data_IF_483183243848
#
_entry.id   IF_483183243848
#
_cell.length_a   1.000
_cell.length_b   1.000
_cell.length_c   1.000
_cell.angle_alpha   90.00
_cell.angle_beta   90.00
_cell.angle_gamma   90.00
#
_symmetry.space_group_name_H-M   'P 1'
#
loop_
_entity.id
_entity.type
_entity.pdbx_description
1 polymer ?
#
# COMPACT_ATOMS: atom_id res chain seq x y z
N UNK A 1 3.26 26.07 77.71
CA UNK A 1 3.70 26.97 76.42
C UNK A 1 3.71 26.66 75.24
N UNK A 2 2.91 27.13 74.38
CA UNK A 2 2.56 26.71 73.14
C UNK A 2 3.87 26.81 71.92
N UNK A 3 4.81 25.98 72.53
CA UNK A 3 5.77 25.94 71.17
C UNK A 3 5.59 24.90 70.65
N UNK A 4 6.07 25.43 69.25
CA UNK A 4 6.38 23.80 68.10
C UNK A 4 7.68 23.64 67.80
N UNK A 5 7.84 22.11 67.58
CA UNK A 5 9.30 21.78 67.33
C UNK A 5 9.01 21.26 65.78
N UNK A 6 9.93 21.29 65.47
CA UNK A 6 9.97 20.49 64.22
C UNK A 6 11.12 19.57 63.66
N UNK A 7 11.56 18.05 63.79
CA UNK A 7 12.75 17.36 63.39
C UNK A 7 12.59 17.31 62.00
N UNK A 8 13.95 16.42 61.91
CA UNK A 8 13.98 15.55 60.95
C UNK A 8 13.91 14.17 61.77
N UNK A 9 12.33 13.06 61.08
CA UNK A 9 12.65 11.88 61.27
C UNK A 9 14.05 10.54 61.44
N UNK A 10 14.85 11.36 60.39
CA UNK A 10 15.82 9.94 60.21
C UNK A 10 16.97 10.09 60.99
N UNK A 11 17.16 11.82 61.24
CA UNK A 11 18.53 12.23 61.87
C UNK A 11 18.16 12.58 63.13
N UNK A 12 16.64 13.06 63.29
CA UNK A 12 16.65 13.76 64.99
C UNK A 12 16.74 14.91 65.00
N UNK A 13 17.70 15.82 64.06
CA UNK A 13 17.87 17.22 63.42
C UNK A 13 16.61 17.89 63.99
N UNK A 14 16.98 19.21 64.49
CA UNK A 14 16.27 19.58 64.78
C UNK A 14 16.12 21.18 63.35
N UNK A 15 14.91 21.10 62.86
CA UNK A 15 14.49 22.15 61.76
C UNK A 15 14.04 23.38 61.75
N UNK A 16 12.85 23.24 63.12
CA UNK A 16 12.21 25.07 63.30
C UNK A 16 11.99 24.71 64.89
N UNK A 17 12.25 25.92 65.34
CA UNK A 17 11.38 25.80 66.87
C UNK A 17 10.71 27.03 66.52
N UNK A 18 9.74 27.13 67.05
CA UNK A 18 8.67 28.76 66.99
C UNK A 18 7.81 29.00 67.92
N UNK A 19 7.72 30.04 68.98
CA UNK A 19 6.36 29.90 69.95
C UNK A 19 4.86 30.29 69.02
N UNK A 20 4.04 29.28 68.95
CA UNK A 20 2.67 29.78 68.24
C UNK A 20 1.73 29.72 68.63
N UNK A 21 1.53 29.85 70.35
CA UNK A 21 0.51 30.21 71.08
C UNK A 21 0.84 30.77 72.78
N UNK A 22 0.20 31.83 73.10
CA UNK A 22 0.48 32.63 74.03
C UNK A 22 -0.16 31.30 75.68
N UNK A 23 -0.54 30.67 74.58
CA UNK A 23 -1.72 29.61 76.13
C UNK A 23 -1.77 28.39 75.40
N UNK A 24 -1.78 27.77 76.23
CA UNK A 24 -2.26 26.17 75.96
C UNK A 24 -2.71 25.38 75.32
N UNK A 25 -2.04 24.83 74.00
CA UNK A 25 -2.88 24.43 73.36
C UNK A 25 -3.18 22.69 73.84
N UNK A 26 -4.32 22.50 74.10
CA UNK A 26 -5.02 21.52 75.19
C UNK A 26 -5.25 20.20 74.48
N UNK A 27 -5.50 20.37 73.12
CA UNK A 27 -5.98 18.83 72.36
C UNK A 27 -5.42 19.48 70.58
N UNK A 28 -5.19 18.58 70.18
CA UNK A 28 -4.69 18.13 68.90
C UNK A 28 -5.00 17.03 68.02
N UNK A 29 -4.46 17.27 66.95
CA UNK A 29 -5.16 16.05 65.83
C UNK A 29 -4.52 16.34 64.49
N UNK A 30 -4.13 15.04 63.96
CA UNK A 30 -3.97 15.53 62.59
C UNK A 30 -4.61 16.16 61.75
N UNK A 31 -4.45 16.92 61.18
CA UNK A 31 -4.82 17.50 59.26
C UNK A 31 -3.90 17.42 58.61
N UNK A 32 -4.70 17.52 57.52
CA UNK A 32 -3.89 16.89 56.38
C UNK A 32 -2.32 16.59 56.34
N UNK A 33 -1.14 17.20 55.76
CA UNK A 33 0.37 16.42 56.27
C UNK A 33 0.99 17.32 57.64
N UNK A 34 -0.24 18.14 58.47
CA UNK A 34 0.50 18.96 59.17
C UNK A 34 -0.55 18.73 61.14
N UNK A 35 -0.25 19.20 61.80
CA UNK A 35 -0.75 19.04 63.13
C UNK A 35 -2.01 20.67 63.31
N UNK A 36 -3.49 20.00 63.77
CA UNK A 36 -4.28 21.07 63.93
C UNK A 36 -4.24 21.01 65.48
N UNK A 37 -4.87 22.00 66.37
CA UNK A 37 -5.33 21.93 67.83
C UNK A 37 -5.26 23.45 68.47
N UNK A 38 -6.43 22.99 69.32
CA UNK A 38 -7.19 24.16 70.12
C UNK A 38 -6.62 24.81 71.14
N UNK A 39 -6.43 26.04 71.43
CA UNK A 39 -6.13 27.02 72.60
C UNK A 39 -7.01 26.90 73.84
N UNK A 40 -6.76 27.31 74.77
CA UNK A 40 -7.56 27.72 75.71
C UNK A 40 -8.46 29.10 75.71
N UNK A 41 -7.97 29.72 74.97
CA UNK A 41 -9.11 31.22 74.36
C UNK A 41 -10.24 30.11 73.35
N UNK A 42 -9.98 29.65 72.51
CA UNK A 42 -10.71 28.41 71.49
C UNK A 42 -10.28 29.51 70.42
N UNK A 43 -8.78 29.71 70.03
CA UNK A 43 -8.33 29.59 69.18
C UNK A 43 -7.93 27.75 68.28
N UNK A 44 -7.98 28.48 67.00
CA UNK A 44 -7.93 26.67 66.05
C UNK A 44 -6.44 27.05 65.69
N UNK A 45 -5.56 26.62 65.86
CA UNK A 45 -4.20 26.87 65.30
C UNK A 45 -3.68 25.60 64.37
N UNK A 46 -3.18 25.57 63.42
CA UNK A 46 -3.23 24.63 62.29
C UNK A 46 -1.57 24.74 61.71
N UNK A 47 -0.58 23.81 61.61
CA UNK A 47 0.82 24.12 61.45
C UNK A 47 1.32 23.01 60.35
N UNK A 48 1.94 23.24 58.99
CA UNK A 48 2.06 22.31 58.52
C UNK A 48 2.95 22.96 57.48
N UNK A 49 3.98 22.06 57.09
CA UNK A 49 5.52 22.14 56.24
C UNK A 49 4.86 22.61 54.84
N UNK A 50 5.72 23.71 54.86
CA UNK A 50 5.77 24.51 53.54
C UNK A 50 6.86 23.50 52.79
N UNK A 51 6.30 23.28 51.66
CA UNK A 51 7.43 22.42 50.92
C UNK A 51 8.29 23.25 49.95
N UNK A 52 7.71 24.49 49.56
CA UNK A 52 7.96 25.38 48.65
C UNK A 52 9.25 26.15 49.43
N UNK A 53 9.35 26.60 50.46
CA UNK A 53 10.26 27.10 51.49
C UNK A 53 11.11 26.42 52.85
N UNK A 54 10.97 25.02 52.97
CA UNK A 54 11.54 24.13 54.12
C UNK A 54 13.16 23.93 53.41
N UNK A 55 13.72 23.90 52.45
CA UNK A 55 14.54 23.47 52.07
C UNK A 55 15.67 24.52 51.92
N UNK A 56 15.24 25.81 51.28
CA UNK A 56 15.34 27.36 51.61
C UNK A 56 16.27 27.60 52.57
N UNK A 57 15.12 27.27 54.13
CA UNK A 57 14.94 27.62 54.98
C UNK A 57 16.15 26.95 56.23
N UNK A 58 16.26 25.06 55.96
CA UNK A 58 17.42 25.02 55.92
C UNK A 58 18.84 25.46 55.97
N UNK A 59 19.13 25.66 54.25
CA UNK A 59 20.35 26.44 53.67
C UNK A 59 20.32 27.53 54.55
N UNK A 60 19.42 28.39 54.81
CA UNK A 60 19.84 29.84 55.02
C UNK A 60 19.99 30.12 56.33
N UNK A 61 19.25 28.93 57.32
CA UNK A 61 19.30 29.42 58.70
C UNK A 61 20.01 28.10 59.63
N UNK A 62 19.77 27.05 59.59
CA UNK A 62 20.70 26.06 59.81
C UNK A 62 22.36 25.53 59.41
N UNK A 63 21.84 26.30 58.42
CA UNK A 63 23.50 25.91 57.29
C UNK A 63 23.81 24.15 57.21
N UNK A 64 23.08 23.70 57.45
CA UNK A 64 22.81 22.28 57.01
C UNK A 64 22.94 21.50 55.92
N UNK A 65 23.63 21.75 54.93
CA UNK A 65 23.44 21.64 53.41
C UNK A 65 23.10 19.82 53.28
N UNK A 66 23.82 19.16 54.27
CA UNK A 66 23.58 17.56 54.05
C UNK A 66 22.18 17.31 54.42
N UNK A 67 21.34 17.56 55.50
CA UNK A 67 20.48 17.37 55.60
C UNK A 67 19.42 18.00 54.71
N UNK A 68 19.40 19.19 54.37
CA UNK A 68 18.61 19.53 53.08
C UNK A 68 18.65 19.10 52.00
N UNK A 69 20.20 18.47 51.43
CA UNK A 69 19.86 17.54 50.00
C UNK A 69 19.29 15.90 50.60
N UNK A 70 19.38 15.72 51.88
CA UNK A 70 18.49 14.35 52.09
C UNK A 70 17.05 14.71 51.94
N UNK A 71 16.89 15.04 53.02
CA UNK A 71 15.09 15.91 52.75
C UNK A 71 15.22 15.75 51.30
N UNK A 72 15.57 16.79 50.70
CA UNK A 72 14.80 17.28 49.43
C UNK A 72 14.73 15.88 48.53
N UNK A 73 15.58 14.89 48.58
CA UNK A 73 16.14 13.83 47.67
C UNK A 73 14.73 12.99 48.19
N UNK A 74 14.81 13.02 49.97
CA UNK A 74 13.41 11.57 50.15
C UNK A 74 11.98 12.40 49.67
N UNK A 75 11.94 13.58 49.98
CA UNK A 75 10.71 13.75 49.57
C UNK A 75 10.20 14.70 48.64
N UNK A 76 11.34 14.30 47.27
CA UNK A 76 10.89 15.17 46.36
C UNK A 76 10.49 16.68 46.00
N UNK A 77 11.43 17.57 47.11
CA UNK A 77 10.55 18.89 47.44
C UNK A 77 11.99 19.86 46.37
N UNK A 78 10.77 20.87 46.07
CA UNK A 78 11.63 22.23 45.41
C UNK A 78 12.81 22.40 46.11
N UNK A 79 13.73 23.49 45.44
CA UNK A 79 14.61 24.19 45.87
C UNK A 79 15.90 23.39 46.24
N UNK A 80 15.87 22.30 46.21
CA UNK A 80 17.18 21.25 45.96
C UNK A 80 17.96 21.46 44.70
N UNK A 81 17.06 21.74 43.97
CA UNK A 81 17.58 21.58 42.28
C UNK A 81 19.49 22.13 42.27
N UNK A 82 19.26 23.35 42.57
CA UNK A 82 21.04 24.00 42.88
C UNK A 82 22.01 23.42 43.58
N UNK A 83 21.46 22.69 44.05
CA UNK A 83 22.72 21.49 45.16
C UNK A 83 23.05 20.42 44.45
N UNK A 84 22.23 19.74 43.51
CA UNK A 84 22.06 18.50 42.71
C UNK A 84 23.49 19.12 41.54
N UNK A 85 23.10 20.52 40.80
CA UNK A 85 24.08 21.39 40.01
C UNK A 85 25.34 21.62 40.31
N UNK A 86 24.77 22.07 41.78
CA UNK A 86 26.38 22.33 42.07
C UNK A 86 27.28 21.25 42.35
N UNK A 87 26.91 20.36 42.91
CA UNK A 87 27.65 18.89 43.22
C UNK A 87 28.18 17.71 42.27
N UNK A 88 27.14 18.22 41.39
CA UNK A 88 27.30 17.45 39.95
C UNK A 88 28.84 17.84 39.00
N UNK A 89 28.84 19.19 39.25
CA UNK A 89 29.60 20.61 38.75
C UNK A 89 31.37 20.63 39.80
N UNK A 90 30.72 19.89 40.80
CA UNK A 90 32.31 19.65 41.93
C UNK A 90 32.65 18.41 41.45
N UNK A 91 31.92 17.27 41.60
CA UNK A 91 31.97 16.34 40.84
C UNK A 91 32.89 15.93 39.76
N UNK A 92 32.26 16.51 38.13
CA UNK A 92 32.76 16.88 37.03
C UNK A 92 34.45 17.52 36.71
N UNK A 93 34.23 18.11 37.80
CA UNK A 93 35.45 18.84 38.06
C UNK A 93 36.82 18.38 39.27
N UNK A 94 36.47 17.18 39.69
CA UNK A 94 37.01 16.42 40.67
C UNK A 94 37.50 15.14 39.14
N UNK A 95 37.40 15.36 38.39
CA UNK A 95 37.43 14.11 37.57
C UNK A 95 36.61 12.74 38.08
N UNK A 96 35.78 12.81 38.96
CA UNK A 96 34.69 11.57 39.41
C UNK A 96 33.57 11.62 38.47
N UNK A 97 33.53 11.08 37.91
CA UNK A 97 32.88 10.86 36.06
C UNK A 97 31.53 9.98 36.61
N UNK A 98 32.14 8.45 37.01
CA UNK A 98 31.07 7.63 37.92
C UNK A 98 30.07 7.93 38.76
N UNK A 99 30.38 8.88 40.04
CA UNK A 99 29.99 9.26 40.97
C UNK A 99 28.65 10.62 40.25
N UNK A 100 29.79 11.27 39.33
CA UNK A 100 28.36 12.07 38.75
C UNK A 100 27.51 11.82 37.66
N UNK A 101 27.84 10.69 36.97
CA UNK A 101 26.66 9.59 36.83
C UNK A 101 25.98 9.26 37.81
N UNK A 102 26.20 8.57 38.78
CA UNK A 102 25.20 8.04 39.44
C UNK A 102 24.41 9.03 39.87
N UNK A 103 25.23 10.48 40.57
CA UNK A 103 24.11 11.63 40.92
C UNK A 103 23.34 12.19 39.73
N UNK A 104 23.80 12.48 38.74
CA UNK A 104 22.37 12.86 37.47
C UNK A 104 21.68 11.57 37.30
N UNK A 105 21.45 10.05 37.59
CA UNK A 105 20.70 9.09 37.40
C UNK A 105 19.55 8.92 38.33
N UNK A 106 20.35 9.44 40.17
CA UNK A 106 19.57 9.99 40.96
C UNK A 106 18.69 11.53 40.72
N UNK A 107 18.94 12.02 39.88
CA UNK A 107 18.21 13.58 40.24
C UNK A 107 17.15 13.77 40.14
N UNK A 108 16.56 14.60 41.32
CA UNK A 108 15.24 14.39 40.66
C UNK A 108 14.30 14.85 39.75
N UNK A 109 13.37 14.34 39.30
CA UNK A 109 12.35 14.91 38.05
C UNK A 109 13.55 14.29 36.88
N UNK A 110 14.72 14.02 37.10
CA UNK A 110 15.77 13.95 35.65
C UNK A 110 16.20 14.71 35.49
N UNK A 111 16.41 15.92 36.31
CA UNK A 111 17.03 17.49 36.01
C UNK A 111 18.44 17.47 35.80
N UNK A 112 19.15 16.57 35.97
CA UNK A 112 20.62 16.22 35.14
C UNK A 112 20.43 15.49 33.98
N UNK A 113 19.83 14.64 33.79
CA UNK A 113 19.13 13.84 32.63
C UNK A 113 19.02 15.18 31.42
N UNK A 114 19.74 16.10 30.97
CA UNK A 114 19.73 16.76 29.69
C UNK A 114 20.92 17.14 28.67
N UNK A 115 20.27 17.42 27.95
CA UNK A 115 21.37 17.83 26.54
C UNK A 115 22.66 18.38 27.14
N UNK A 116 22.68 19.33 28.10
CA UNK A 116 23.96 19.82 28.38
C UNK A 116 24.79 18.68 29.31
N UNK A 117 24.44 18.24 29.78
CA UNK A 117 25.37 16.83 30.53
C UNK A 117 26.21 16.60 29.91
N UNK A 118 25.16 15.37 28.52
CA UNK A 118 25.34 14.73 27.81
C UNK A 118 26.69 15.61 27.19
N UNK A 119 26.56 16.78 26.40
CA UNK A 119 27.60 17.43 25.79
C UNK A 119 29.00 17.62 26.45
N UNK A 120 29.11 18.01 27.85
CA UNK A 120 29.78 18.07 28.94
C UNK A 120 30.70 16.82 29.22
N UNK A 121 29.98 15.71 29.19
CA UNK A 121 30.51 14.63 28.80
C UNK A 121 30.84 14.30 27.81
N UNK A 122 30.22 14.08 26.27
CA UNK A 122 30.59 14.05 25.17
C UNK A 122 31.87 14.44 24.60
N UNK A 123 32.64 15.26 25.45
CA UNK A 123 33.90 16.13 24.74
C UNK A 123 34.86 15.65 25.67
N UNK A 124 34.74 14.93 26.82
CA UNK A 124 35.39 13.93 27.63
C UNK A 124 36.23 12.87 27.17
N UNK A 125 37.62 13.01 26.99
CA UNK A 125 38.25 11.63 26.77
C UNK A 125 38.80 10.44 27.90
N UNK A 126 38.35 9.45 27.74
CA UNK A 126 37.96 8.12 28.78
C UNK A 126 39.83 7.73 29.08
N UNK A 127 40.10 7.63 30.07
CA UNK A 127 41.41 7.14 30.70
C UNK A 127 42.02 6.04 29.94
N UNK A 128 43.34 5.53 29.82
CA UNK A 128 43.45 4.39 28.23
C UNK A 128 42.73 3.13 29.84
N UNK A 129 41.98 2.14 28.75
CA UNK A 129 41.74 1.12 28.96
C UNK A 129 40.57 1.36 30.29
N UNK A 130 39.85 2.74 30.05
CA UNK A 130 38.64 2.96 30.83
C UNK A 130 37.73 2.84 29.82
N UNK A 131 36.43 2.86 29.86
CA UNK A 131 35.14 3.30 29.48
C UNK A 131 35.07 4.60 29.56
N UNK A 132 34.59 5.31 27.73
CA UNK A 132 34.31 6.20 28.06
C UNK A 132 33.45 7.09 29.03
N UNK A 133 33.62 8.05 29.64
CA UNK A 133 32.78 8.85 30.36
C UNK A 133 31.30 9.03 30.46
N UNK A 134 30.98 8.84 29.25
CA UNK A 134 29.87 8.86 28.51
C UNK A 134 29.42 7.95 28.14
N UNK A 135 30.05 6.84 28.16
CA UNK A 135 29.28 5.51 28.14
C UNK A 135 29.32 4.76 29.71
N UNK A 136 30.09 5.20 29.91
CA UNK A 136 30.04 5.00 31.99
C UNK A 136 28.84 5.65 32.36
N UNK A 137 28.02 7.09 32.24
CA UNK A 137 26.74 7.51 32.27
C UNK A 137 25.79 6.75 31.97
N UNK A 138 25.56 6.08 30.52
CA UNK A 138 24.43 6.00 29.80
C UNK A 138 24.57 4.38 30.66
N UNK A 139 25.52 3.62 30.68
CA UNK A 139 25.39 2.22 31.68
C UNK A 139 24.81 2.56 33.03
N UNK A 140 24.97 3.47 33.83
CA UNK A 140 24.53 3.98 35.23
C UNK A 140 22.90 4.03 34.93
N UNK A 141 22.85 4.88 33.82
CA UNK A 141 21.42 5.07 34.05
C UNK A 141 20.52 3.54 32.82
N UNK A 142 20.72 2.84 32.81
CA UNK A 142 20.50 1.72 32.14
C UNK A 142 20.29 0.39 32.94
N UNK A 143 21.01 0.60 34.15
CA UNK A 143 20.93 -0.37 35.49
C UNK A 143 20.11 0.41 35.95
N UNK A 144 19.50 1.99 36.47
CA UNK A 144 18.43 2.26 37.05
C UNK A 144 17.17 2.27 36.71
N UNK A 145 17.67 2.31 35.13
CA UNK A 145 16.04 2.47 34.68
C UNK A 145 15.96 2.72 33.03
N UNK A 146 15.18 3.74 32.38
CA UNK A 146 15.23 3.76 31.05
C UNK A 146 15.88 4.95 30.34
N UNK A 147 16.44 4.89 29.13
CA UNK A 147 16.88 6.37 28.08
C UNK A 147 15.86 6.87 27.97
N UNK A 148 16.02 8.30 27.50
CA UNK A 148 15.41 9.26 27.30
C UNK A 148 15.49 9.31 25.68
N UNK A 149 14.97 9.99 24.98
CA UNK A 149 14.90 10.52 23.71
C UNK A 149 16.51 10.48 23.43
N UNK A 150 16.96 11.67 23.59
CA UNK A 150 18.34 12.39 23.52
C UNK A 150 19.49 11.39 23.98
N UNK A 151 19.02 10.42 24.71
CA UNK A 151 20.45 9.88 25.49
C UNK A 151 20.15 8.41 24.35
N UNK A 152 19.14 8.12 23.98
CA UNK A 152 19.01 6.95 23.22
C UNK A 152 19.83 7.15 22.01
N UNK A 153 19.64 8.59 21.39
CA UNK A 153 20.19 8.96 20.51
C UNK A 153 22.09 8.87 20.60
N UNK A 154 22.34 9.57 21.41
CA UNK A 154 23.33 9.89 21.48
C UNK A 154 24.06 8.25 22.03
N UNK A 155 23.45 7.84 22.79
CA UNK A 155 23.88 6.20 22.96
C UNK A 155 24.18 5.54 21.44
N UNK A 156 23.21 5.62 20.64
CA UNK A 156 23.03 4.80 19.61
C UNK A 156 24.23 4.86 18.57
N UNK A 157 24.66 6.17 18.34
CA UNK A 157 26.02 6.85 17.18
C UNK A 157 27.13 5.95 17.74
N UNK A 158 27.88 6.16 19.00
CA UNK A 158 29.12 5.21 19.22
C UNK A 158 29.02 3.60 19.26
N UNK A 159 27.90 3.52 19.56
CA UNK A 159 27.02 2.10 20.04
C UNK A 159 27.70 1.38 18.15
N UNK A 160 26.72 1.94 17.40
CA UNK A 160 26.54 1.73 16.21
C UNK A 160 28.39 1.53 15.03
N UNK A 161 28.59 2.84 15.36
CA UNK A 161 29.86 3.19 14.97
C UNK A 161 30.77 1.80 15.80
N UNK A 162 30.64 1.33 16.34
CA UNK A 162 31.50 0.09 17.27
C UNK A 162 30.85 -0.99 16.61
N UNK A 163 30.27 -1.11 15.53
CA UNK A 163 29.36 -2.08 15.00
C UNK A 163 28.87 -3.84 16.13
N UNK A 164 28.15 -2.20 17.33
CA UNK A 164 27.90 -3.48 18.28
C UNK A 164 26.43 -3.45 18.56
N UNK A 165 25.31 -3.89 17.16
CA UNK A 165 24.63 -3.23 16.95
C UNK A 165 23.45 -4.32 18.05
N UNK A 166 23.46 -6.11 18.44
CA UNK A 166 23.30 -6.55 19.39
C UNK A 166 22.97 -5.64 20.86
N UNK A 167 23.81 -4.97 21.25
CA UNK A 167 23.12 -4.10 22.51
C UNK A 167 22.27 -3.22 22.12
N UNK A 168 21.92 -2.95 20.91
CA UNK A 168 20.93 -2.01 20.84
C UNK A 168 19.70 -2.83 20.09
N UNK A 169 19.36 -4.07 19.58
CA UNK A 169 19.03 -5.09 19.88
C UNK A 169 18.03 -5.60 21.59
N UNK A 170 19.23 -6.01 21.95
CA UNK A 170 19.00 -6.16 23.52
C UNK A 170 18.07 -5.11 24.55
N UNK A 171 18.35 -3.95 24.18
CA UNK A 171 18.12 -2.73 24.95
C UNK A 171 17.10 -2.36 24.21
N UNK A 172 16.31 -1.95 23.32
CA UNK A 172 15.07 -2.23 22.56
C UNK A 172 14.29 -3.10 23.14
N UNK A 173 14.64 -4.87 23.20
CA UNK A 173 13.82 -6.06 23.71
C UNK A 173 13.39 -5.84 25.29
N UNK A 174 14.15 -4.79 25.74
CA UNK A 174 13.99 -4.69 27.28
C UNK A 174 13.68 -3.59 27.67
N UNK A 175 12.77 -3.11 26.66
CA UNK A 175 12.30 -1.14 26.44
C UNK A 175 13.10 -0.47 27.68
N UNK A 176 14.25 -0.21 27.02
CA UNK A 176 15.68 0.49 28.13
C UNK A 176 15.88 1.80 27.05
N UNK A 177 15.08 1.79 25.95
CA UNK A 177 15.16 2.56 24.98
C UNK A 177 14.10 3.25 24.75
N UNK A 178 13.99 4.74 24.82
CA UNK A 178 12.88 5.79 24.46
C UNK A 178 13.00 5.94 22.95
N UNK A 179 11.66 5.77 22.22
CA UNK A 179 12.07 5.39 20.23
C UNK A 179 12.12 6.48 19.78
N UNK A 180 12.30 7.04 18.67
CA UNK A 180 11.87 8.02 18.35
C UNK A 180 12.35 8.45 16.78
N UNK A 181 12.16 9.49 15.72
CA UNK A 181 11.77 9.02 14.24
C UNK A 181 13.42 9.11 14.49
N UNK A 182 14.53 10.23 14.75
CA UNK A 182 15.75 10.27 14.60
C UNK A 182 16.45 9.00 15.15
N UNK A 183 16.27 8.09 15.86
CA UNK A 183 16.68 7.44 16.81
C UNK A 183 16.59 6.13 15.04
N UNK A 184 15.58 6.35 14.66
CA UNK A 184 15.48 5.05 13.16
C UNK A 184 16.16 5.35 12.47
N UNK A 185 16.21 6.57 12.07
CA UNK A 185 17.01 7.03 10.87
C UNK A 185 18.72 7.10 11.19
N UNK A 186 18.98 6.95 12.44
CA UNK A 186 20.31 6.34 12.36
C UNK A 186 20.65 5.47 12.36
N UNK A 187 19.68 4.31 12.91
CA UNK A 187 19.70 2.88 12.60
C UNK A 187 19.30 2.04 11.62
N UNK A 188 18.41 2.75 10.59
CA UNK A 188 17.94 2.75 9.12
C UNK A 188 19.35 2.67 8.03
N UNK A 189 20.42 2.89 7.97
CA UNK A 189 21.35 2.56 7.33
C UNK A 189 22.38 1.65 7.70
N UNK A 190 21.96 0.93 8.66
CA UNK A 190 23.05 -0.14 9.21
C UNK A 190 22.31 -1.35 9.13
N UNK A 191 20.89 -1.55 9.61
CA UNK A 191 19.99 -2.30 9.88
C UNK A 191 18.13 -1.80 9.59
N UNK A 192 17.74 -2.25 8.36
CA UNK A 192 16.58 -1.91 8.30
C UNK A 192 15.40 -2.69 8.79
N UNK A 193 15.64 -3.67 9.72
CA UNK A 193 14.61 -4.50 10.89
C UNK A 193 14.78 -3.74 11.91
N UNK A 194 15.53 -3.69 12.34
CA UNK A 194 16.31 -2.56 13.73
C UNK A 194 15.11 -1.26 13.96
N UNK A 195 15.53 -0.74 12.62
CA UNK A 195 15.12 0.30 12.18
C UNK A 195 13.39 0.08 12.55
N UNK A 196 12.78 -0.65 11.08
CA UNK A 196 11.42 -0.97 11.57
C UNK A 196 10.66 -0.82 12.99
N UNK A 197 11.52 -1.54 13.89
CA UNK A 197 11.21 -1.88 15.00
C UNK A 197 11.14 -0.48 16.21
N UNK A 198 11.95 0.32 15.50
CA UNK A 198 11.79 1.76 16.58
C UNK A 198 10.99 2.61 16.02
N UNK A 199 10.91 2.65 14.92
CA UNK A 199 9.64 3.49 14.05
C UNK A 199 8.23 3.04 14.76
N UNK A 200 7.97 1.54 14.68
CA UNK A 200 6.47 1.12 15.09
C UNK A 200 6.09 1.63 17.00
N UNK A 201 7.45 1.34 17.68
CA UNK A 201 7.51 1.93 19.04
C UNK A 201 7.41 3.29 19.09
N UNK A 202 8.42 4.30 18.63
CA UNK A 202 8.37 5.28 17.96
C UNK A 202 6.91 6.19 17.79
N UNK A 203 5.80 5.36 17.35
CA UNK A 203 4.50 5.31 16.80
C UNK A 203 4.88 6.83 15.41
N UNK A 204 5.42 6.19 14.45
CA UNK A 204 5.91 7.53 13.11
C UNK A 204 5.19 6.43 12.23
N UNK A 205 4.01 6.39 11.78
CA UNK A 205 3.13 5.71 10.41
C UNK A 205 4.05 5.53 9.40
N UNK A 206 4.44 7.05 8.92
CA UNK A 206 4.68 7.12 7.68
C UNK A 206 6.46 6.44 7.13
N UNK A 207 7.46 6.36 7.91
CA UNK A 207 8.50 5.99 8.37
C UNK A 207 8.41 4.42 8.43
N UNK A 208 6.91 3.84 9.19
CA UNK A 208 7.47 2.03 8.98
C UNK A 208 6.45 2.17 7.78
N UNK A 209 5.43 2.33 7.43
CA UNK A 209 5.32 2.24 6.15
C UNK A 209 6.23 2.51 4.50
N UNK A 210 7.05 3.23 5.06
CA UNK A 210 8.37 3.64 3.88
C UNK A 210 9.03 2.02 4.51
N UNK A 211 9.26 1.86 5.25
CA UNK A 211 10.12 0.21 5.77
C UNK A 211 9.55 -0.85 5.23
N UNK A 212 8.19 -1.08 5.55
CA UNK A 212 7.62 -1.66 4.52
C UNK A 212 7.33 -2.28 3.50
N UNK A 213 7.39 -1.17 2.73
CA UNK A 213 7.63 -1.50 1.51
C UNK A 213 9.01 -1.20 1.07
N UNK A 214 10.04 -0.94 1.71
CA UNK A 214 10.87 -1.45 1.35
C UNK A 214 11.69 -2.64 1.88
N UNK A 215 11.22 -3.54 2.63
CA UNK A 215 11.19 -4.56 2.78
C UNK A 215 10.24 -5.70 2.43
N UNK A 216 9.36 -5.16 1.18
CA UNK A 216 8.71 -6.02 0.64
C UNK A 216 7.58 -6.53 0.75
N UNK A 217 7.04 -5.97 2.55
CA UNK A 217 6.06 -7.19 3.24
C UNK A 217 4.82 -5.95 3.07
N UNK A 218 4.34 -5.86 1.90
CA UNK A 218 3.03 -5.14 1.21
C UNK A 218 1.93 -5.32 2.49
N UNK A 219 1.36 -6.56 2.68
CA UNK A 219 0.49 -7.15 3.52
C UNK A 219 0.07 -7.05 4.40
N UNK A 220 1.34 -6.04 4.86
CA UNK A 220 1.36 -5.67 6.64
C UNK A 220 0.86 -4.01 6.36
N UNK A 221 1.06 -3.43 5.97
CA UNK A 221 1.46 -1.66 5.65
C UNK A 221 -0.34 -1.70 5.61
N UNK A 222 -1.35 -2.17 4.87
CA UNK A 222 -2.60 -2.05 4.98
C UNK A 222 -3.31 -2.20 6.45
N UNK A 223 -2.85 -3.68 6.98
CA UNK A 223 -3.17 -4.20 8.31
C UNK A 223 -2.80 -2.94 9.14
N UNK A 224 -1.29 -2.38 9.36
CA UNK A 224 -0.84 -1.27 9.94
C UNK A 224 -1.29 -0.01 9.80
N UNK A 225 -1.76 0.25 9.09
CA UNK A 225 -2.46 1.64 8.67
C UNK A 225 -3.89 1.40 9.12
N UNK A 226 -4.45 0.07 9.39
CA UNK A 226 -5.68 0.01 9.87
C UNK A 226 -6.01 0.09 11.68
N UNK A 227 -4.85 -0.57 12.00
CA UNK A 227 -4.49 -0.53 13.82
C UNK A 227 -4.45 0.63 14.06
N UNK A 228 -3.45 1.97 13.43
CA UNK A 228 -3.11 2.91 13.96
C UNK A 228 -3.73 3.90 13.61
N UNK A 229 -4.93 3.98 12.44
CA UNK A 229 -5.72 4.87 11.96
C UNK A 229 -5.03 6.02 11.03
N UNK A 230 -4.09 5.62 10.59
CA UNK A 230 -3.05 6.48 9.84
C UNK A 230 -3.34 5.72 8.26
N UNK A 231 -4.00 7.28 7.59
CA UNK A 231 -3.88 6.85 6.30
C UNK A 231 -2.88 7.65 4.90
N UNK A 232 -2.30 6.60 4.23
CA UNK A 232 -1.24 7.25 3.79
C UNK A 232 -0.91 7.76 2.56
N UNK A 233 -0.72 8.56 1.71
CA UNK A 233 -0.95 8.54 0.13
C UNK A 233 -0.73 7.39 -0.31
N UNK A 234 -1.37 6.90 -1.12
CA UNK A 234 -1.60 5.14 -1.85
C UNK A 234 -1.06 5.29 -3.18
N UNK A 235 -1.47 6.16 -3.46
CA UNK A 235 -0.78 6.51 -5.18
C UNK A 235 0.89 6.87 -5.42
N UNK A 236 1.77 7.38 -4.54
CA UNK A 236 3.33 7.77 -4.63
C UNK A 236 3.48 5.96 -3.79
N UNK A 237 3.47 5.71 -3.07
CA UNK A 237 3.67 4.45 -2.29
C UNK A 237 3.43 3.04 -3.76
N UNK A 238 2.36 3.11 -4.31
CA UNK A 238 2.41 2.57 -5.11
C UNK A 238 3.32 2.66 -6.52
N UNK A 239 3.53 3.54 -6.59
CA UNK A 239 4.31 4.33 -7.74
C UNK A 239 6.10 3.60 -7.31
N UNK A 240 6.45 3.61 -6.24
CA UNK A 240 7.44 3.17 -5.84
C UNK A 240 7.46 1.97 -5.85
N UNK A 241 6.42 0.73 -5.28
CA UNK A 241 6.27 -0.39 -5.30
C UNK A 241 5.91 -1.35 -6.92
N UNK A 242 6.13 -0.69 -7.76
CA UNK A 242 5.70 -1.07 -8.97
C UNK A 242 7.42 -0.61 -9.66
N UNK A 243 7.78 0.19 -9.18
CA UNK A 243 9.15 -0.24 -9.60
C UNK A 243 10.08 -0.88 -9.04
N UNK A 244 10.03 -1.65 -7.84
CA UNK A 244 10.83 -2.44 -7.05
C UNK A 244 10.50 -3.49 -7.81
N UNK A 245 9.45 -4.27 -7.76
CA UNK A 245 8.88 -5.22 -7.87
C UNK A 245 6.89 -4.81 -8.39
N UNK A 246 6.79 -5.15 -10.03
CA UNK A 246 5.61 -4.87 -10.59
C UNK A 246 4.57 -6.31 -10.33
N UNK A 247 5.10 -7.17 -9.87
CA UNK A 247 3.96 -8.66 -9.21
C UNK A 247 3.84 -8.41 -8.36
N UNK A 248 4.37 -7.66 -7.21
CA UNK A 248 4.03 -7.64 -5.76
C UNK A 248 2.99 -6.27 -6.20
N UNK A 249 3.45 -5.33 -6.83
CA UNK A 249 2.48 -4.25 -6.99
C UNK A 249 1.49 -4.25 -7.53
N UNK A 250 0.94 -5.42 -8.14
CA UNK A 250 -0.18 -5.89 -8.57
C UNK A 250 -1.08 -6.36 -7.40
N UNK A 251 -0.69 -7.42 -6.69
CA UNK A 251 -1.23 -8.11 -5.53
C UNK A 251 -1.73 -6.40 -4.35
N UNK A 252 -0.74 -6.03 -4.38
CA UNK A 252 -1.03 -4.84 -3.15
C UNK A 252 -2.19 -4.18 -3.80
N UNK A 253 -2.06 -3.42 -5.13
CA UNK A 253 -2.85 -2.87 -5.84
C UNK A 253 -4.45 -2.99 -5.56
N UNK A 254 -4.52 -4.95 -5.81
CA UNK A 254 -5.51 -5.64 -5.58
C UNK A 254 -6.02 -5.71 -4.14
N UNK A 255 -5.29 -5.54 -2.98
CA UNK A 255 -5.66 -5.20 -1.61
C UNK A 255 -6.22 -3.88 -1.13
N UNK A 256 -5.28 -2.75 -2.06
CA UNK A 256 -6.18 -1.43 -1.50
C UNK A 256 -7.54 -1.29 -2.32
N UNK A 257 -7.85 -1.73 -3.15
CA UNK A 257 -8.95 -2.05 -4.60
C UNK A 257 -10.47 -2.80 -3.74
N UNK A 258 -9.68 -3.66 -3.37
CA UNK A 258 -10.95 -4.80 -2.29
C UNK A 258 -11.56 -4.16 -0.99
N UNK A 259 -10.28 -2.96 -0.53
CA UNK A 259 -11.01 -2.18 0.93
C UNK A 259 -12.45 -1.40 0.71
N UNK A 260 -13.48 -1.54 1.69
CA UNK A 260 -14.33 -1.19 1.26
C UNK A 260 -14.47 0.02 2.43
N UNK A 261 -14.61 1.07 2.38
CA UNK A 261 -14.31 1.86 1.17
C UNK A 261 -13.27 2.02 0.31
N UNK A 262 -13.05 1.60 -0.94
CA UNK A 262 -12.05 1.46 -1.78
C UNK A 262 -10.57 2.60 -1.33
N UNK A 263 -9.59 2.28 -1.16
CA UNK A 263 -8.75 3.34 -0.78
C UNK A 263 -7.69 3.75 -1.69
N UNK A 264 -7.70 3.29 -2.96
CA UNK A 264 -7.24 3.75 -4.48
C UNK A 264 -8.52 3.29 -5.44
N UNK A 265 -8.60 4.03 -6.42
CA UNK A 265 -9.09 3.77 -7.54
C UNK A 265 -8.68 3.03 -8.45
N UNK A 266 -9.30 2.21 -8.64
CA UNK A 266 -9.25 1.28 -10.17
C UNK A 266 -8.22 2.32 -11.46
N UNK A 267 -8.44 3.01 -11.97
CA UNK A 267 -8.36 4.28 -12.35
C UNK A 267 -6.49 5.05 -12.23
N UNK A 268 -6.82 4.75 -10.63
CA UNK A 268 -5.65 5.68 -10.60
C UNK A 268 -4.31 4.78 -10.46
N UNK A 269 -4.94 3.35 -10.10
CA UNK A 269 -3.93 1.83 -10.28
C UNK A 269 -3.36 1.66 -11.82
N UNK A 270 -4.50 1.85 -12.49
CA UNK A 270 -3.96 1.37 -13.80
C UNK A 270 -3.40 2.67 -14.64
N UNK A 271 -3.21 3.86 -14.22
CA UNK A 271 -2.26 5.41 -14.02
C UNK A 271 -1.11 5.14 -13.86
N UNK A 272 -0.80 4.66 -12.63
CA UNK A 272 0.38 3.99 -12.10
C UNK A 272 1.11 2.87 -13.03
N UNK A 273 0.51 2.05 -12.76
CA UNK A 273 1.07 0.31 -14.18
C UNK A 273 1.20 1.12 -15.75
N UNK A 274 0.10 1.95 -16.32
CA UNK A 274 0.85 2.09 -17.47
C UNK A 274 1.77 3.10 -17.91
N UNK A 275 1.94 4.04 -16.77
CA UNK A 275 2.81 4.86 -17.10
C UNK A 275 4.70 4.63 -16.59
N UNK A 276 4.49 2.92 -16.21
CA UNK A 276 5.76 2.61 -15.82
C UNK A 276 5.73 1.17 -16.72
N UNK A 277 4.80 1.20 -18.22
CA UNK A 277 4.76 0.16 -19.11
C UNK A 277 4.64 -1.26 -18.41
N UNK A 278 3.88 -1.53 -17.54
CA UNK A 278 3.71 -2.88 -16.76
C UNK A 278 2.45 -3.31 -17.24
N UNK A 279 2.18 -3.60 -18.68
CA UNK A 279 1.46 -4.26 -19.27
C UNK A 279 0.88 -5.33 -18.82
N UNK A 280 1.57 -6.65 -18.97
CA UNK A 280 1.00 -7.75 -17.58
C UNK A 280 0.20 -7.45 -16.61
N UNK A 281 1.19 -6.86 -15.79
CA UNK A 281 0.78 -6.40 -14.30
C UNK A 281 -1.12 -6.17 -14.43
N UNK A 282 -0.84 -5.07 -15.31
CA UNK A 282 -2.29 -4.14 -15.45
C UNK A 282 -3.39 -4.83 -15.97
N UNK A 283 -3.05 -5.69 -16.67
CA UNK A 283 -4.03 -6.81 -17.23
C UNK A 283 -4.34 -7.88 -16.19
N UNK A 284 -3.79 -7.91 -15.63
CA UNK A 284 -3.66 -9.17 -14.40
C UNK A 284 -4.85 -8.52 -13.37
N UNK A 285 -4.48 -7.35 -12.95
CA UNK A 285 -5.08 -6.58 -11.92
C UNK A 285 -6.84 -6.22 -12.46
N UNK A 286 -6.81 -5.63 -13.64
CA UNK A 286 -8.04 -5.29 -14.28
C UNK A 286 -9.20 -6.64 -14.22
N UNK A 287 -8.26 -8.10 -14.84
CA UNK A 287 -9.18 -8.69 -14.85
C UNK A 287 -10.02 -9.69 -13.45
N UNK A 288 -9.27 -8.80 -12.43
CA UNK A 288 -9.50 -9.30 -10.92
C UNK A 288 -10.51 -8.05 -10.69
N UNK A 289 -10.13 -6.95 -10.75
CA UNK A 289 -10.94 -5.64 -10.68
C UNK A 289 -12.29 -5.50 -11.11
N UNK A 290 -12.41 -6.12 -12.74
CA UNK A 290 -13.41 -6.23 -13.15
C UNK A 290 -13.99 -7.23 -13.64
N UNK A 291 -14.07 -7.92 -12.51
CA UNK A 291 -14.57 -8.97 -12.54
C UNK A 291 -16.42 -9.38 -12.20
N UNK A 292 -16.72 -7.71 -11.86
CA UNK A 292 -18.12 -7.40 -11.34
C UNK A 292 -18.56 -7.26 -12.65
N UNK A 293 -18.13 -6.96 -13.78
CA UNK A 293 -18.52 -6.51 -15.17
C UNK A 293 -19.79 -5.28 -15.04
N UNK A 294 -19.61 -3.94 -14.11
CA UNK A 294 -20.50 -2.95 -13.63
C UNK A 294 -19.98 -2.07 -14.89
N UNK A 295 -21.60 -1.55 -15.10
CA UNK A 295 -21.03 -0.43 -16.41
C UNK A 295 -20.29 0.70 -15.89
N UNK A 296 -20.44 1.01 -14.75
CA UNK A 296 -19.21 2.57 -14.32
C UNK A 296 -18.20 1.98 -14.56
N UNK A 297 -17.77 1.04 -14.94
CA UNK A 297 -15.95 0.68 -15.71
C UNK A 297 -16.14 0.06 -16.61
N UNK A 298 -17.05 1.00 -18.09
CA UNK A 298 -17.08 0.68 -18.91
C UNK A 298 -15.96 1.09 -19.80
N UNK A 299 -15.09 2.29 -19.16
CA UNK A 299 -13.86 2.76 -19.90
C UNK A 299 -12.67 1.88 -19.43
N UNK A 300 -12.56 1.99 -18.40
CA UNK A 300 -11.52 0.50 -17.60
C UNK A 300 -11.72 -0.70 -18.68
N UNK A 301 -12.68 -1.33 -18.74
CA UNK A 301 -12.64 -2.46 -19.90
C UNK A 301 -12.43 -1.89 -21.43
N UNK A 302 -12.73 -0.91 -21.76
CA UNK A 302 -12.08 -0.51 -22.83
C UNK A 302 -10.59 -0.63 -22.96
N UNK A 303 -10.14 0.22 -21.97
CA UNK A 303 -8.77 0.53 -22.12
C UNK A 303 -8.16 -1.10 -21.45
N UNK A 304 -8.24 -1.48 -20.56
CA UNK A 304 -7.99 -3.22 -21.00
C UNK A 304 -7.92 -3.84 -22.31
N UNK A 305 -8.74 -3.89 -23.05
CA UNK A 305 -8.62 -4.56 -24.24
C UNK A 305 -7.51 -3.34 -25.36
N UNK A 306 -7.81 -2.58 -24.99
CA UNK A 306 -6.95 -1.23 -26.10
C UNK A 306 -5.61 -1.53 -25.66
N UNK A 307 -5.11 -1.72 -24.46
CA UNK A 307 -3.71 -1.97 -23.78
C UNK A 307 -3.14 -3.14 -24.35
N UNK A 308 -4.65 -4.04 -24.18
CA UNK A 308 -4.22 -6.00 -24.68
C UNK A 308 -4.05 -5.96 -26.37
N UNK A 309 -4.98 -5.30 -27.32
CA UNK A 309 -4.36 -5.24 -28.55
C UNK A 309 -3.25 -4.89 -29.30
N UNK A 310 -3.00 -3.32 -28.72
CA UNK A 310 -2.06 -2.97 -28.90
C UNK A 310 -0.32 -3.93 -28.51
N UNK A 311 -0.16 -4.10 -27.55
CA UNK A 311 1.10 -5.21 -27.14
C UNK A 311 1.09 -6.37 -26.96
N UNK A 312 -0.27 -6.86 -26.59
CA UNK A 312 -0.51 -8.69 -26.58
C UNK A 312 -1.70 -8.89 -26.82
N UNK A 313 -1.68 -8.97 -28.36
CA UNK A 313 -3.17 -9.82 -29.68
C UNK A 313 -3.68 -11.03 -28.74
N UNK A 314 -3.09 -11.89 -28.48
CA UNK A 314 -3.55 -12.98 -28.16
C UNK A 314 -4.46 -13.55 -26.62
N UNK A 315 -3.95 -12.07 -25.75
CA UNK A 315 -4.46 -11.84 -24.48
C UNK A 315 -5.61 -11.26 -24.71
N UNK A 316 -6.06 -10.54 -25.73
CA UNK A 316 -7.53 -9.72 -25.98
C UNK A 316 -8.27 -10.69 -26.48
N UNK A 317 -7.83 -11.36 -27.67
CA UNK A 317 -8.19 -12.59 -27.88
C UNK A 317 -9.24 -13.56 -26.98
N UNK A 318 -8.41 -14.13 -26.27
CA UNK A 318 -8.80 -14.73 -25.02
C UNK A 318 -10.04 -14.01 -24.41
N UNK A 319 -9.58 -12.37 -23.75
CA UNK A 319 -10.44 -11.99 -23.41
C UNK A 319 -12.18 -11.48 -23.78
N UNK A 320 -11.93 -11.44 -25.11
CA UNK A 320 -13.11 -11.18 -25.61
C UNK A 320 -13.74 -12.72 -26.20
N UNK A 321 -12.95 -14.09 -26.20
CA UNK A 321 -13.18 -15.19 -26.63
C UNK A 321 -14.26 -15.43 -25.56
N UNK A 322 -13.89 -15.50 -24.38
CA UNK A 322 -14.23 -15.92 -22.83
C UNK A 322 -15.60 -14.87 -22.61
N UNK A 323 -15.85 -13.74 -23.28
CA UNK A 323 -17.02 -13.02 -23.38
C UNK A 323 -16.90 -12.56 -21.56
N UNK A 324 -15.89 -11.98 -21.08
CA UNK A 324 -16.26 -11.68 -19.80
C UNK A 324 -16.00 -10.17 -19.41
N UNK A 325 -16.31 -9.71 -20.37
CA UNK A 325 -16.96 -7.93 -20.23
C UNK A 325 -17.86 -7.59 -21.43
N UNK A 326 -18.82 -6.91 -20.89
CA UNK A 326 -20.02 -5.96 -22.12
C UNK A 326 -19.77 -4.77 -22.21
N UNK A 327 -19.99 -3.70 -21.25
CA UNK A 327 -20.05 -2.93 -21.18
C UNK A 327 -18.86 -1.80 -22.27
N UNK A 328 -17.86 -2.38 -23.02
CA UNK A 328 -16.31 -1.70 -23.64
C UNK A 328 -17.24 -1.10 -24.65
N UNK A 329 -16.50 -0.19 -25.43
CA UNK A 329 -16.64 0.46 -26.51
C UNK A 329 -16.19 -0.19 -28.01
N UNK A 330 -17.40 -0.77 -28.28
CA UNK A 330 -17.41 -2.02 -29.33
C UNK A 330 -17.00 -1.36 -30.90
N UNK A 331 -17.48 -0.78 -31.04
CA UNK A 331 -16.51 0.20 -32.87
C UNK A 331 -15.30 0.37 -32.12
N UNK A 332 -14.98 0.89 -31.21
CA UNK A 332 -13.33 1.45 -30.55
C UNK A 332 -12.54 -0.28 -30.90
N UNK A 333 -13.04 -1.04 -30.34
CA UNK A 333 -12.33 -2.26 -29.71
C UNK A 333 -12.29 -3.31 -30.88
N UNK A 334 -13.21 -3.19 -32.36
CA UNK A 334 -13.48 -3.45 -33.31
C UNK A 334 -12.49 -3.07 -34.27
N UNK A 335 -12.31 -2.10 -34.24
CA UNK A 335 -11.08 -1.42 -35.30
C UNK A 335 -9.60 -1.74 -34.94
N UNK A 336 -9.64 -1.96 -33.42
CA UNK A 336 -7.58 -2.22 -32.93
C UNK A 336 -7.54 -3.58 -33.15
N UNK A 337 -8.86 -4.58 -32.70
CA UNK A 337 -9.00 -5.95 -33.46
C UNK A 337 -8.57 -6.13 -34.76
N UNK A 338 -9.28 -5.42 -35.61
CA UNK A 338 -8.97 -5.56 -37.05
C UNK A 338 -7.04 -5.12 -37.28
N UNK A 339 -6.53 -4.00 -36.68
CA UNK A 339 -5.69 -3.84 -36.58
C UNK A 339 -4.29 -4.68 -36.27
N UNK A 340 -5.09 -5.16 -35.27
CA UNK A 340 -4.18 -6.27 -34.49
C UNK A 340 -4.18 -8.10 -35.36
N UNK A 341 -4.70 -7.84 -36.66
CA UNK A 341 -4.88 -9.12 -37.32
C UNK A 341 -6.09 -10.18 -36.42
N UNK A 342 -7.03 -9.79 -35.62
CA UNK A 342 -7.91 -10.71 -35.66
C UNK A 342 -9.40 -10.68 -35.66
N UNK A 343 -9.10 -10.47 -36.66
CA UNK A 343 -10.70 -10.27 -37.72
C UNK A 343 -11.56 -11.26 -37.42
N UNK A 344 -11.45 -12.26 -37.06
CA UNK A 344 -12.67 -12.87 -36.01
C UNK A 344 -13.48 -11.99 -34.70
N UNK A 345 -12.57 -11.78 -34.21
CA UNK A 345 -13.29 -11.03 -32.74
C UNK A 345 -13.49 -9.28 -33.64
N UNK A 346 -13.07 -8.95 -34.49
CA UNK A 346 -13.28 -7.79 -35.15
C UNK A 346 -14.76 -7.66 -36.15
N UNK A 347 -15.25 -9.17 -36.68
CA UNK A 347 -16.65 -9.29 -37.15
C UNK A 347 -17.67 -9.29 -36.07
N UNK A 348 -17.21 -10.12 -34.88
CA UNK A 348 -18.04 -10.18 -33.89
C UNK A 348 -18.69 -8.87 -32.91
N UNK A 349 -17.22 -8.13 -33.46
CA UNK A 349 -17.84 -6.37 -32.50
C UNK A 349 -18.30 -5.48 -33.50
N UNK A 350 -18.11 -5.72 -35.02
CA UNK A 350 -18.97 -5.12 -35.81
C UNK A 350 -20.25 -5.05 -36.07
N UNK A 351 -20.99 -4.04 -35.80
CA UNK A 351 -22.51 -3.73 -36.05
C UNK A 351 -22.57 -3.14 -37.74
N UNK A 352 -21.39 -2.36 -38.07
CA UNK A 352 -21.96 -1.94 -39.95
C UNK A 352 -21.65 -2.85 -41.02
N UNK A 353 -22.27 -3.28 -41.44
CA UNK A 353 -21.95 -4.11 -42.44
C UNK A 353 -21.27 -3.82 -43.84
N UNK A 354 -20.86 -2.44 -43.75
CA UNK A 354 -19.35 -1.79 -44.42
C UNK A 354 -18.05 -2.62 -43.81
N UNK A 355 -18.08 -2.08 -42.33
CA UNK A 355 -17.21 -2.54 -41.71
C UNK A 355 -17.10 -4.47 -41.84
N UNK A 356 -18.33 -4.97 -41.86
CA UNK A 356 -18.17 -6.59 -41.65
C UNK A 356 -17.66 -6.82 -43.29
N UNK A 357 -17.95 -6.08 -44.21
CA UNK A 357 -17.80 -6.52 -45.78
C UNK A 357 -16.26 -6.25 -45.97
N UNK A 358 -15.89 -5.35 -45.26
CA UNK A 358 -13.89 -4.78 -45.39
C UNK A 358 -13.22 -6.45 -44.55
N UNK A 359 -13.85 -6.99 -43.84
CA UNK A 359 -12.79 -7.78 -42.97
C UNK A 359 -13.21 -9.54 -43.33
N UNK A 360 -14.72 -9.53 -44.14
CA UNK A 360 -14.89 -10.65 -44.33
C UNK A 360 -13.93 -11.64 -45.49
N UNK A 361 -13.36 -10.61 -46.23
CA UNK A 361 -12.70 -10.70 -47.32
C UNK A 361 -11.19 -11.15 -47.16
N UNK A 362 -10.90 -11.33 -45.32
CA UNK A 362 -9.46 -11.91 -44.83
C UNK A 362 -9.64 -13.01 -44.66
N UNK A 363 -10.36 -14.27 -45.34
CA UNK A 363 -9.83 -15.72 -45.19
C UNK A 363 -9.14 -16.53 -45.36
N UNK A 364 -7.36 -15.73 -45.62
CA UNK A 364 -6.34 -16.13 -45.50
C UNK A 364 -5.89 -16.32 -43.85
N UNK A 365 -6.58 -15.74 -42.71
CA UNK A 365 -6.68 -15.61 -41.51
C UNK A 365 -7.95 -15.95 -40.62
N UNK A 366 -8.92 -15.92 -41.89
CA UNK A 366 -10.20 -16.17 -40.76
C UNK A 366 -10.17 -17.76 -41.34
N UNK A 367 -10.69 -18.07 -39.95
CA UNK A 367 -11.04 -19.58 -39.94
C UNK A 367 -12.44 -19.87 -40.60
N UNK A 368 -12.64 -20.90 -42.17
CA UNK A 368 -13.46 -20.62 -43.15
C UNK A 368 -14.83 -21.30 -42.28
N UNK A 369 -15.10 -22.41 -41.60
CA UNK A 369 -15.77 -22.88 -40.87
C UNK A 369 -16.61 -22.21 -39.87
N UNK A 370 -15.72 -21.36 -39.31
CA UNK A 370 -16.18 -20.51 -38.27
C UNK A 370 -16.93 -19.25 -39.40
N UNK A 371 -16.50 -18.71 -40.47
CA UNK A 371 -17.39 -17.44 -41.12
C UNK A 371 -18.63 -18.41 -41.54
N UNK A 372 -18.42 -19.60 -42.08
CA UNK A 372 -19.51 -20.06 -42.49
C UNK A 372 -20.72 -19.89 -41.08
N UNK A 373 -20.17 -20.55 -40.15
CA UNK A 373 -21.07 -20.41 -39.00
C UNK A 373 -21.88 -19.29 -39.01
N UNK A 374 -20.54 -17.72 -38.97
CA UNK A 374 -21.17 -16.66 -38.69
C UNK A 374 -22.51 -15.80 -39.70
N UNK A 375 -22.36 -16.48 -41.00
CA UNK A 375 -23.54 -15.73 -41.73
C UNK A 375 -25.12 -16.08 -41.34
N UNK A 376 -25.02 -17.07 -40.19
CA UNK A 376 -26.24 -17.38 -39.41
C UNK A 376 -26.83 -16.38 -38.54
N UNK A 377 -26.06 -15.57 -38.01
CA UNK A 377 -26.61 -14.26 -37.04
C UNK A 377 -26.41 -13.23 -38.39
N UNK A 378 -26.09 -13.00 -39.76
CA UNK A 378 -26.74 -11.67 -40.31
C UNK A 378 -28.14 -11.83 -41.33
N UNK A 379 -28.28 -11.18 -41.21
CA UNK A 379 -29.47 -11.01 -42.19
C UNK A 379 -29.80 -11.32 -43.20
N UNK A 380 -30.67 -11.75 -43.75
CA UNK A 380 -30.47 -12.37 -45.17
C UNK A 380 -29.90 -11.36 -46.25
N UNK A 381 -29.93 -10.21 -46.58
CA UNK A 381 -29.57 -8.93 -47.29
C UNK A 381 -28.15 -8.94 -46.72
N UNK A 382 -27.57 -9.40 -45.72
CA UNK A 382 -26.74 -8.37 -45.07
C UNK A 382 -25.47 -9.66 -45.56
N UNK A 383 -25.92 -10.78 -45.66
CA UNK A 383 -25.56 -12.38 -45.68
C UNK A 383 -24.81 -12.09 -47.32
N UNK A 384 -25.89 -11.77 -48.38
CA UNK A 384 -25.80 -11.55 -49.67
C UNK A 384 -24.55 -10.76 -50.16
N UNK A 385 -24.80 -9.99 -49.46
CA UNK A 385 -24.11 -8.71 -49.51
C UNK A 385 -22.41 -8.80 -49.40
N UNK A 386 -22.69 -9.60 -48.25
CA UNK A 386 -20.88 -9.74 -47.61
C UNK A 386 -20.64 -10.87 -48.73
N UNK A 387 -21.21 -11.80 -48.77
CA UNK A 387 -20.55 -13.13 -50.22
C UNK A 387 -20.56 -12.54 -51.30
N UNK A 388 -21.03 -11.58 -51.54
CA UNK A 388 -20.62 -10.97 -52.88
C UNK A 388 -19.40 -10.25 -52.86
N UNK A 389 -18.95 -9.46 -51.57
CA UNK A 389 -17.80 -8.66 -51.73
C UNK A 389 -16.37 -9.62 -51.82
N UNK A 390 -16.86 -10.53 -51.03
CA UNK A 390 -15.53 -11.68 -50.86
C UNK A 390 -15.39 -12.40 -52.18
N UNK A 391 -16.50 -12.28 -52.79
CA UNK A 391 -16.22 -12.89 -54.49
C UNK A 391 -15.70 -12.47 -55.37
N UNK A 392 -16.22 -10.85 -55.12
CA UNK A 392 -15.15 -9.59 -55.57
C UNK A 392 -13.99 -9.68 -55.67
N UNK A 393 -13.44 -9.66 -54.13
CA UNK A 393 -12.20 -9.52 -53.84
C UNK A 393 -11.25 -10.46 -53.49
N UNK A 394 -11.44 -12.07 -54.06
CA UNK A 394 -10.82 -13.11 -54.19
C UNK A 394 -11.28 -14.16 -54.80
N UNK A 395 -11.92 -14.69 -55.74
CA UNK A 395 -12.83 -15.58 -56.10
C UNK A 395 -12.20 -16.70 -55.90
N UNK A 396 -11.25 -17.33 -56.24
CA UNK A 396 -10.60 -18.78 -56.20
C UNK A 396 -10.87 -19.07 -54.84
N UNK A 397 -10.07 -18.02 -53.88
CA UNK A 397 -9.98 -18.15 -52.50
C UNK A 397 -11.05 -18.18 -51.53
N UNK A 398 -12.02 -17.46 -51.98
CA UNK A 398 -13.58 -17.28 -51.38
C UNK A 398 -14.95 -18.50 -51.66
N UNK A 399 -14.37 -19.16 -53.65
CA UNK A 399 -15.22 -19.74 -53.32
C UNK A 399 -15.69 -21.08 -52.48
N UNK A 400 -15.02 -21.77 -52.01
CA UNK A 400 -15.29 -22.63 -51.37
C UNK A 400 -16.26 -22.42 -49.83
N UNK A 401 -15.73 -21.43 -49.33
CA UNK A 401 -16.20 -20.71 -48.21
C UNK A 401 -17.74 -20.34 -48.40
N UNK A 402 -18.08 -19.39 -49.56
CA UNK A 402 -19.38 -19.14 -50.38
C UNK A 402 -20.77 -20.08 -50.44
N UNK A 403 -19.70 -21.02 -51.18
CA UNK A 403 -20.39 -22.08 -52.09
C UNK A 403 -20.81 -23.40 -50.59
N UNK A 404 -20.24 -23.19 -49.58
CA UNK A 404 -20.43 -23.52 -48.26
C UNK A 404 -21.11 -23.35 -47.56
N UNK A 405 -21.57 -21.98 -47.59
CA UNK A 405 -22.68 -20.99 -46.42
C UNK A 405 -23.87 -21.19 -47.87
N UNK A 406 -23.57 -21.03 -48.46
CA UNK A 406 -24.80 -20.88 -49.76
C UNK A 406 -25.67 -22.35 -49.68
N UNK A 407 -24.54 -23.54 -49.27
CA UNK A 407 -25.24 -24.90 -48.85
C UNK A 407 -26.36 -24.81 -48.10
N UNK A 408 -25.29 -24.63 -46.76
CA UNK A 408 -25.99 -24.61 -45.65
C UNK A 408 -26.99 -23.67 -45.18
N UNK A 409 -27.24 -22.49 -45.64
CA UNK A 409 -28.24 -21.57 -45.86
C UNK A 409 -28.93 -21.27 -46.52
N UNK A 410 -29.24 -22.39 -47.58
CA UNK A 410 -29.91 -22.37 -49.16
C UNK A 410 -31.54 -21.90 -48.47
N UNK A 411 -31.86 -22.65 -47.85
CA UNK A 411 -33.22 -22.62 -47.11
C UNK A 411 -33.88 -20.97 -46.82
N UNK A 412 -32.76 -20.37 -46.06
CA UNK A 412 -33.31 -19.08 -45.45
C UNK A 412 -32.77 -18.30 -46.21
N UNK A 413 -31.65 -17.65 -47.38
CA UNK A 413 -31.38 -16.80 -48.20
C UNK A 413 -32.05 -17.12 -49.66
N UNK A 414 -32.83 -18.19 -49.91
CA UNK A 414 -33.73 -18.44 -51.27
C UNK A 414 -32.59 -19.04 -52.33
N UNK A 415 -32.89 -20.33 -53.05
CA UNK A 415 -32.11 -20.55 -54.08
C UNK A 415 -32.00 -19.20 -54.83
N UNK A 416 -32.80 -19.10 -55.50
CA UNK A 416 -33.31 -18.06 -56.70
C UNK A 416 -31.69 -16.79 -56.11
N UNK A 417 -32.10 -15.98 -55.09
CA UNK A 417 -30.78 -14.78 -55.34
C UNK A 417 -29.59 -15.53 -54.82
N UNK A 418 -29.36 -16.50 -54.53
CA UNK A 418 -28.04 -17.43 -54.52
C UNK A 418 -27.65 -17.49 -55.82
N UNK A 419 -28.44 -18.02 -56.52
CA UNK A 419 -28.18 -18.00 -58.42
C UNK A 419 -27.60 -16.90 -58.98
N UNK A 420 -28.70 -15.67 -58.54
CA UNK A 420 -28.29 -13.97 -59.09
C UNK A 420 -26.88 -13.83 -58.36
N UNK A 421 -26.90 -14.22 -57.51
CA UNK A 421 -25.54 -13.38 -57.01
C UNK A 421 -24.18 -13.85 -57.09
N UNK A 422 -24.18 -15.53 -57.91
CA UNK A 422 -22.96 -16.05 -58.97
C UNK A 422 -22.89 -15.42 -60.11
N UNK A 423 -24.13 -15.45 -60.61
CA UNK A 423 -24.79 -14.79 -62.21
C UNK A 423 -23.90 -13.32 -62.07
N UNK A 424 -24.14 -12.21 -61.30
CA UNK A 424 -23.83 -10.88 -60.92
C UNK A 424 -21.87 -11.06 -60.44
N UNK A 425 -21.37 -11.96 -60.06
CA UNK A 425 -20.08 -12.02 -60.18
C UNK A 425 -19.31 -13.03 -61.25
N UNK A 426 -20.41 -13.46 -62.35
CA UNK A 426 -19.69 -14.29 -63.52
C UNK A 426 -18.65 -15.77 -62.75
N UNK A 427 -19.60 -16.10 -61.61
CA UNK A 427 -18.32 -17.04 -61.12
C UNK A 427 -19.32 -18.76 -61.64
N UNK A 428 -19.70 -18.81 -62.75
CA UNK A 428 -19.74 -20.18 -63.28
C UNK A 428 -19.75 -21.80 -62.50
N UNK A 429 -18.08 -21.48 -61.74
CA UNK A 429 -17.52 -22.67 -60.82
C UNK A 429 -18.17 -22.81 -60.29
N UNK A 430 -18.37 -21.76 -58.75
CA UNK A 430 -19.53 -21.35 -57.49
C UNK A 430 -21.00 -21.86 -57.81
N UNK A 431 -21.53 -21.63 -58.90
CA UNK A 431 -22.81 -22.00 -59.21
C UNK A 431 -23.13 -23.38 -59.23
N UNK A 432 -21.57 -23.78 -60.30
CA UNK A 432 -22.01 -25.35 -60.57
C UNK A 432 -21.80 -26.34 -59.17
N UNK A 433 -21.00 -25.74 -58.37
CA UNK A 433 -20.60 -26.66 -56.96
C UNK A 433 -22.18 -26.43 -56.02
N UNK A 434 -22.33 -25.14 -55.97
CA UNK A 434 -23.82 -25.03 -55.01
C UNK A 434 -24.88 -25.78 -55.66
N UNK A 435 -24.94 -25.53 -57.05
CA UNK A 435 -26.43 -26.18 -57.95
C UNK A 435 -26.68 -27.72 -57.66
N UNK A 436 -24.92 -28.29 -58.00
CA UNK A 436 -25.03 -29.76 -57.48
C UNK A 436 -25.21 -30.15 -56.40
N UNK A 437 -25.06 -29.45 -55.52
CA UNK A 437 -25.40 -30.07 -54.22
C UNK A 437 -27.26 -29.84 -53.94
N UNK A 438 -27.82 -28.87 -54.60
CA UNK A 438 -29.58 -28.36 -54.52
C UNK A 438 -30.16 -29.21 -55.91
N UNK A 439 -29.34 -29.56 -56.98
CA UNK A 439 -30.54 -30.16 -58.13
C UNK A 439 -31.11 -31.45 -57.84
N UNK A 440 -30.55 -32.39 -56.96
CA UNK A 440 -31.02 -33.75 -56.58
C UNK A 440 -32.45 -33.45 -55.46
N UNK A 441 -32.61 -32.31 -55.10
CA UNK A 441 -33.26 -31.99 -54.32
C UNK A 441 -34.75 -30.95 -54.61
N UNK A 442 -34.31 -30.31 -55.22
CA UNK A 442 -35.26 -29.12 -56.28
C UNK A 442 -35.65 -29.76 -57.30
N UNK A 443 -36.81 -29.27 -56.96
CA UNK A 443 -37.87 -29.87 -58.08
C UNK A 443 -37.96 -28.15 -59.29
N UNK A 444 -37.56 -27.35 -58.89
CA UNK A 444 -37.43 -26.26 -59.77
C UNK A 444 -36.74 -26.15 -60.88
N UNK A 445 -37.96 -26.34 -62.36
CA UNK A 445 -37.07 -26.65 -63.35
C UNK A 445 -36.18 -25.44 -63.54
N UNK A 446 -36.11 -23.67 -63.44
CA UNK A 446 -35.32 -22.90 -63.53
C UNK A 446 -33.78 -23.61 -62.94
N UNK A 447 -34.51 -24.24 -61.44
CA UNK A 447 -33.03 -24.83 -60.76
C UNK A 447 -31.83 -25.61 -61.50
N UNK A 448 -32.94 -26.40 -62.16
CA UNK A 448 -32.01 -27.51 -62.83
C UNK A 448 -31.88 -27.02 -64.21
N UNK A 449 -32.23 -26.13 -64.71
CA UNK A 449 -32.05 -25.17 -66.15
C UNK A 449 -30.32 -24.69 -66.44
N UNK A 450 -30.49 -24.10 -65.06
CA UNK A 450 -29.42 -23.25 -64.32
C UNK A 450 -27.98 -24.40 -64.35
N UNK A 451 -28.26 -25.34 -63.52
CA UNK A 451 -27.49 -26.17 -63.29
C UNK A 451 -26.91 -26.68 -64.77
N UNK A 452 -27.10 -27.11 -66.07
CA UNK A 452 -27.36 -27.34 -66.97
C UNK A 452 -26.36 -26.36 -67.54
N UNK A 453 -26.64 -25.08 -67.59
CA UNK A 453 -25.43 -24.11 -67.97
C UNK A 453 -24.88 -23.93 -67.70
N UNK A 454 -24.68 -24.24 -66.34
CA UNK A 454 -23.36 -23.93 -65.48
C UNK A 454 -22.50 -25.09 -65.60
N UNK A 455 -23.26 -26.12 -65.96
CA UNK A 455 -21.64 -27.84 -66.29
C UNK A 455 -21.70 -27.30 -67.58
N UNK A 456 -21.88 -26.42 -68.36
CA UNK A 456 -21.65 -26.99 -69.98
C UNK A 456 -20.23 -25.84 -69.67
N UNK A 457 -20.67 -24.53 -68.81
CA UNK A 457 -19.79 -23.53 -69.14
C UNK A 457 -18.52 -23.78 -68.28
N UNK A 458 -18.34 -25.09 -67.00
CA UNK A 458 -17.44 -25.31 -66.65
C UNK A 458 -17.06 -26.37 -67.53
N UNK A 459 -17.60 -27.09 -68.68
CA UNK A 459 -16.95 -28.27 -69.46
C UNK A 459 -17.18 -29.60 -68.65
N UNK A 460 -18.35 -29.95 -68.12
CA UNK A 460 -18.80 -31.15 -67.46
C UNK A 460 -19.72 -31.49 -68.06
N UNK A 461 -18.79 -32.32 -69.41
CA UNK A 461 -20.59 -32.80 -70.32
C UNK A 461 -20.83 -34.43 -69.96
N UNK A 462 -20.11 -34.65 -68.64
CA UNK A 462 -20.86 -36.36 -67.76
C UNK A 462 -21.96 -35.89 -67.27
N UNK A 463 -22.24 -34.63 -66.71
CA UNK A 463 -23.25 -34.43 -65.75
C UNK A 463 -24.17 -34.07 -66.24
N UNK A 464 -23.90 -33.43 -67.68
CA UNK A 464 -25.32 -32.97 -68.25
C UNK A 464 -25.74 -33.58 -69.07
N UNK A 465 -25.01 -35.12 -69.09
CA UNK A 465 -25.76 -36.36 -70.19
C UNK A 465 -26.72 -37.13 -68.82
N UNK A 466 -26.45 -37.04 -67.44
CA UNK A 466 -26.52 -38.23 -65.83
C UNK A 466 -27.94 -36.91 -65.96
N UNK A 467 -28.49 -35.73 -66.28
CA UNK A 467 -29.43 -34.74 -65.53
C UNK A 467 -30.87 -34.55 -66.85
N UNK A 468 -30.10 -34.39 -67.93
CA UNK A 468 -30.77 -34.61 -69.28
C UNK A 468 -31.50 -35.94 -69.33
#
# INVERSE_FOLDING_TARGET
FGFIHLYDLESGACIFTNRISGDTVFVTTKHENGIIGVNRKGQVLSVSVNEETVIPYILHNTGNVELAFRLASRANLPGADQLYVQRFQQLMQQGQFNDAAKMAASSPRGMLRTENTINQLKHLQGAPGQLTPILQYFATILEKGELNRHESIELARPVLASNRKALLEKWLKEDKLECSEELGDIVQPHDATLALSIYLRANVPAKVVLCFAQSGQFDKIVLYCKRVGYNPDWVPLLQQVARLDGDKACEFALSLVKEEPPLVSADQVVGVFASQNLVQQTTRFLLDALKSNKESDAHLQTKLLEMNLLNAPQVADAILGNNMFSHFDRPYIAQLAEKAGLYQRALELYDNLDDIKRVAVHTEVVNGEWLIGYFGNLSVEDSLAVMRRMLEHNPTQNLQIVVQASIKYSDLLGPQKIIDMFEDNRCSEGLYYYLGSVVNVSTDPAVVFKYIQAAVATGQTKEVERIV
#
